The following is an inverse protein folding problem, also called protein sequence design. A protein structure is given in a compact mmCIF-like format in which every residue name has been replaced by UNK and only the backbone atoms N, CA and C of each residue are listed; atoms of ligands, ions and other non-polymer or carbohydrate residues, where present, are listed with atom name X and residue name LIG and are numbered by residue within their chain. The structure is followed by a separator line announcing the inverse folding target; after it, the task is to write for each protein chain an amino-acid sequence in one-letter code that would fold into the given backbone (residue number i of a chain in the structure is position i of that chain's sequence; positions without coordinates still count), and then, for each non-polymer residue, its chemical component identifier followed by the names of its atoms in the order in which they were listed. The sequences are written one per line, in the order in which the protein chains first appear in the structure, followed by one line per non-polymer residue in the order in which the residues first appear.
data_IF_291161855892
#
_entry.id   IF_291161855892
#
_cell.length_a   1.000
_cell.length_b   1.000
_cell.length_c   1.000
_cell.angle_alpha   90.00
_cell.angle_beta   90.00
_cell.angle_gamma   90.00
#
_symmetry.space_group_name_H-M   'P 1'
#
loop_
_entity.id
_entity.type
_entity.pdbx_description
1 polymer ?
#
# COMPACT_ATOMS: atom_id res chain seq x y z
N UNK A 1 4.52 -28.02 -14.73
CA UNK A 1 4.31 -28.56 -13.04
C UNK A 1 5.36 -28.49 -11.61
N UNK A 2 6.47 -28.20 -12.03
CA UNK A 2 7.66 -28.82 -11.42
C UNK A 2 7.87 -27.83 -10.45
N UNK A 3 7.53 -26.59 -11.03
CA UNK A 3 8.14 -25.16 -10.11
C UNK A 3 7.20 -25.11 -9.01
N UNK A 4 5.61 -25.31 -9.21
CA UNK A 4 4.52 -25.10 -7.52
C UNK A 4 4.98 -26.22 -6.58
N UNK A 5 5.28 -27.68 -7.26
CA UNK A 5 5.70 -28.51 -6.32
C UNK A 5 6.55 -28.26 -5.22
N UNK A 6 7.97 -27.61 -6.32
CA UNK A 6 9.04 -27.20 -5.28
C UNK A 6 8.81 -25.88 -4.10
N UNK A 7 7.96 -25.59 -4.67
CA UNK A 7 7.90 -24.45 -3.71
C UNK A 7 6.96 -24.88 -2.68
N UNK A 8 5.85 -25.77 -2.87
CA UNK A 8 5.35 -26.55 -2.02
C UNK A 8 5.70 -26.91 -0.72
N UNK A 9 6.47 -28.15 -1.62
CA UNK A 9 8.18 -28.68 -0.82
C UNK A 9 9.02 -27.99 -0.10
N UNK A 10 9.32 -26.78 -0.51
CA UNK A 10 10.08 -25.71 0.58
C UNK A 10 9.49 -25.15 1.70
N UNK A 11 8.37 -25.10 1.00
CA UNK A 11 7.35 -24.15 2.46
C UNK A 11 6.93 -25.56 3.53
N UNK A 12 7.19 -26.92 3.03
CA UNK A 12 6.73 -28.02 3.52
C UNK A 12 8.21 -28.23 4.52
N UNK A 13 8.92 -28.07 3.89
CA UNK A 13 10.73 -28.30 4.50
C UNK A 13 10.65 -27.30 5.74
N UNK A 14 10.51 -25.95 5.59
CA UNK A 14 10.54 -25.13 6.57
C UNK A 14 9.84 -25.15 7.70
N UNK A 15 8.66 -26.08 7.78
CA UNK A 15 7.50 -25.74 8.79
C UNK A 15 6.25 -24.80 8.43
N UNK A 16 6.64 -24.32 7.31
CA UNK A 16 5.63 -22.84 6.87
C UNK A 16 4.14 -23.49 5.50
N UNK A 17 4.48 -24.46 5.68
CA UNK A 17 3.13 -25.02 4.81
C UNK A 17 1.95 -24.79 5.15
N UNK A 18 1.33 -24.50 6.52
CA UNK A 18 -0.04 -23.74 7.05
C UNK A 18 0.23 -22.63 6.89
N UNK A 19 0.97 -21.72 7.55
CA UNK A 19 1.00 -20.45 6.68
C UNK A 19 1.24 -20.17 5.30
N UNK A 20 1.81 -20.56 4.94
CA UNK A 20 1.31 -20.77 3.17
C UNK A 20 0.37 -20.94 2.23
N UNK A 21 -0.35 -22.05 2.74
CA UNK A 21 -1.35 -22.19 2.37
C UNK A 21 -2.25 -21.02 2.82
N UNK A 22 -2.37 -20.39 3.79
CA UNK A 22 -3.46 -19.93 4.25
C UNK A 22 -3.24 -18.90 3.97
N UNK A 23 -2.24 -18.10 3.18
CA UNK A 23 -1.62 -16.60 2.92
C UNK A 23 -1.91 -16.72 1.20
N UNK A 24 -1.77 -18.10 0.76
CA UNK A 24 -1.36 -18.14 -0.55
C UNK A 24 -3.07 -18.26 -1.22
N UNK A 25 -3.75 -19.88 -0.50
CA UNK A 25 -5.11 -20.19 -0.86
C UNK A 25 -6.42 -19.27 -0.01
N UNK A 26 -6.49 -20.06 1.59
CA UNK A 26 -7.55 -19.63 2.00
C UNK A 26 -8.17 -18.42 2.06
N UNK A 27 -6.79 -17.30 2.55
CA UNK A 27 -6.92 -15.78 2.84
C UNK A 27 -7.87 -15.44 1.59
N UNK A 28 -7.27 -16.14 0.57
CA UNK A 28 -8.02 -15.26 -1.17
C UNK A 28 -9.63 -15.93 -1.94
N UNK A 29 -9.40 -17.29 -1.13
CA UNK A 29 -11.24 -17.90 -1.37
C UNK A 29 -12.11 -17.67 -0.30
N UNK A 30 -11.37 -16.99 0.62
CA UNK A 30 -12.53 -16.55 1.59
C UNK A 30 -12.99 -15.17 1.06
N UNK A 31 -12.66 -14.21 0.02
CA UNK A 31 -13.00 -13.07 -0.33
C UNK A 31 -14.39 -13.25 -1.07
N UNK A 32 -14.78 -14.40 -1.01
CA UNK A 32 -16.11 -14.06 -1.98
C UNK A 32 -17.09 -13.75 -1.46
N UNK A 33 -17.62 -12.50 -1.65
CA UNK A 33 -18.63 -11.54 -2.40
C UNK A 33 -19.21 -12.25 -3.79
N UNK A 34 -20.51 -12.49 -3.96
CA UNK A 34 -21.01 -12.87 -5.04
C UNK A 34 -19.98 -12.80 -6.35
N UNK A 35 -19.13 -13.92 -6.88
CA UNK A 35 -18.16 -13.96 -7.88
C UNK A 35 -18.71 -13.59 -9.30
N UNK A 36 -19.98 -13.84 -9.15
CA UNK A 36 -20.47 -14.02 -10.52
C UNK A 36 -21.07 -12.60 -10.80
N UNK A 37 -21.12 -11.63 -9.94
CA UNK A 37 -20.85 -10.03 -10.23
C UNK A 37 -20.40 -9.24 -10.65
N UNK A 38 -18.78 -9.88 -9.80
CA UNK A 38 -17.84 -8.82 -10.43
C UNK A 38 -17.21 -9.52 -11.74
N UNK A 39 -17.25 -10.85 -11.90
CA UNK A 39 -17.29 -11.41 -13.47
C UNK A 39 -18.44 -10.57 -14.44
N UNK A 40 -19.12 -10.50 -13.72
CA UNK A 40 -20.36 -9.93 -15.22
C UNK A 40 -19.91 -8.47 -15.57
N UNK A 41 -19.48 -7.71 -14.35
CA UNK A 41 -18.93 -6.36 -14.45
C UNK A 41 -17.30 -6.06 -14.79
N UNK A 42 -16.51 -7.35 -14.88
CA UNK A 42 -15.24 -6.97 -15.42
C UNK A 42 -15.34 -7.89 -17.22
N UNK A 43 -16.26 -8.56 -17.20
CA UNK A 43 -16.76 -8.95 -19.06
C UNK A 43 -17.16 -7.44 -20.06
N UNK A 44 -17.81 -6.70 -19.03
CA UNK A 44 -17.91 -5.46 -20.10
C UNK A 44 -16.78 -4.69 -20.59
N UNK A 45 -15.64 -4.98 -19.80
CA UNK A 45 -13.84 -4.28 -19.93
C UNK A 45 -13.79 -5.16 -21.16
N UNK A 46 -13.11 -4.14 -22.57
CA UNK A 46 -12.90 -4.28 -23.92
C UNK A 46 -11.70 -5.48 -23.78
N UNK A 47 -10.72 -4.90 -22.56
CA UNK A 47 -9.31 -5.90 -22.72
C UNK A 47 -9.83 -7.47 -22.72
N UNK A 48 -11.10 -7.79 -21.79
CA UNK A 48 -11.81 -9.14 -21.83
C UNK A 48 -11.80 -9.93 -23.06
N UNK A 49 -12.34 -8.81 -24.24
CA UNK A 49 -12.63 -9.54 -25.02
C UNK A 49 -11.85 -9.62 -26.21
N UNK A 50 -10.11 -9.15 -25.77
CA UNK A 50 -9.01 -9.49 -26.84
C UNK A 50 -8.41 -10.57 -27.27
N UNK A 51 -9.02 -11.94 -26.50
CA UNK A 51 -8.49 -13.08 -26.86
C UNK A 51 -9.55 -12.99 -27.85
N UNK A 52 -10.40 -12.81 -28.36
CA UNK A 52 -11.35 -13.07 -29.68
C UNK A 52 -10.35 -12.36 -31.10
N UNK A 53 -10.23 -11.67 -31.26
CA UNK A 53 -9.67 -10.71 -32.64
C UNK A 53 -7.88 -11.63 -32.36
N UNK A 54 -7.44 -11.81 -31.30
CA UNK A 54 -6.54 -12.72 -31.21
C UNK A 54 -6.28 -13.99 -31.70
N UNK A 55 -6.81 -14.55 -31.15
CA UNK A 55 -7.41 -16.21 -31.43
C UNK A 55 -7.62 -16.39 -32.90
N UNK A 56 -8.69 -15.53 -33.24
CA UNK A 56 -8.98 -15.51 -34.65
C UNK A 56 -7.92 -15.16 -35.70
N UNK A 57 -7.04 -14.06 -35.17
CA UNK A 57 -5.70 -13.79 -36.11
C UNK A 57 -4.69 -14.71 -35.79
N UNK A 58 -4.57 -15.68 -34.80
CA UNK A 58 -3.89 -16.58 -34.68
C UNK A 58 -3.88 -17.82 -35.04
N UNK A 59 -5.23 -18.06 -35.60
CA UNK A 59 -5.59 -19.52 -36.50
C UNK A 59 -5.73 -18.98 -37.83
N UNK A 60 -6.35 -17.61 -38.18
CA UNK A 60 -5.41 -17.65 -39.79
C UNK A 60 -4.34 -17.37 -40.16
N UNK A 61 -3.58 -16.77 -39.16
CA UNK A 61 -1.67 -17.28 -39.52
C UNK A 61 -1.68 -18.12 -39.48
N UNK A 62 -2.29 -19.27 -38.46
CA UNK A 62 -1.31 -20.74 -38.64
C UNK A 62 -2.12 -21.50 -39.77
N UNK A 63 -2.67 -21.17 -40.31
CA UNK A 63 -3.56 -21.98 -41.44
C UNK A 63 -3.21 -21.16 -42.84
N UNK A 64 -2.45 -19.57 -42.67
CA UNK A 64 -1.81 -19.62 -44.23
C UNK A 64 -0.35 -19.49 -44.09
N UNK A 65 0.26 -19.75 -42.99
CA UNK A 65 1.90 -20.25 -42.99
C UNK A 65 2.19 -20.99 -43.67
N UNK A 66 3.33 -20.94 -44.66
CA UNK A 66 3.90 -22.33 -45.05
C UNK A 66 4.83 -22.96 -44.46
N UNK A 67 5.22 -22.48 -42.83
CA UNK A 67 6.07 -23.22 -42.26
C UNK A 67 4.63 -23.77 -41.23
N UNK A 68 4.19 -24.66 -40.59
CA UNK A 68 3.73 -25.52 -40.01
C UNK A 68 4.32 -24.84 -38.33
N UNK A 69 5.37 -25.15 -38.52
CA UNK A 69 6.20 -24.59 -37.04
C UNK A 69 5.85 -23.63 -36.39
N UNK A 70 6.02 -22.52 -37.69
CA UNK A 70 5.89 -21.23 -37.50
C UNK A 70 4.46 -20.46 -37.00
N UNK A 71 3.58 -21.60 -37.97
CA UNK A 71 2.60 -20.74 -37.34
C UNK A 71 1.65 -21.47 -36.43
N UNK A 72 2.37 -22.39 -35.82
CA UNK A 72 2.21 -22.70 -33.96
C UNK A 72 2.62 -22.11 -33.27
N UNK A 73 3.60 -22.03 -33.32
CA UNK A 73 3.89 -21.00 -32.70
C UNK A 73 3.92 -19.22 -32.25
N UNK A 74 3.05 -18.80 -33.79
CA UNK A 74 2.40 -17.63 -33.45
C UNK A 74 0.95 -17.66 -33.03
N UNK A 75 0.50 -18.90 -33.59
CA UNK A 75 -0.94 -19.25 -32.77
C UNK A 75 -0.58 -19.52 -31.30
N UNK A 76 0.02 -19.86 -30.58
CA UNK A 76 0.50 -19.84 -29.76
C UNK A 76 0.87 -18.52 -28.68
N UNK A 77 1.81 -17.44 -29.40
CA UNK A 77 2.26 -16.16 -28.90
C UNK A 77 0.62 -15.28 -28.84
N UNK A 78 0.19 -15.92 -30.14
CA UNK A 78 -1.78 -14.46 -29.79
C UNK A 78 -2.52 -15.42 -28.69
N UNK A 79 -2.34 -16.68 -28.43
CA UNK A 79 -3.20 -17.32 -27.83
C UNK A 79 -2.93 -16.61 -26.45
N UNK A 80 -1.66 -17.27 -25.69
CA UNK A 80 -1.19 -16.65 -24.33
C UNK A 80 -1.46 -15.08 -24.52
N UNK A 81 -1.37 -14.23 -25.09
CA UNK A 81 -1.67 -12.53 -25.19
C UNK A 81 -3.26 -12.41 -25.04
N UNK A 82 -4.14 -13.19 -25.93
CA UNK A 82 -5.05 -12.91 -26.37
C UNK A 82 -6.06 -13.79 -24.55
N UNK A 83 -5.48 -15.20 -24.45
CA UNK A 83 -5.96 -15.33 -22.89
C UNK A 83 -5.33 -14.85 -21.45
N UNK A 84 -4.81 -13.85 -21.72
CA UNK A 84 -4.16 -13.41 -20.47
C UNK A 84 -5.29 -12.62 -19.76
N UNK A 85 -5.83 -11.55 -20.60
CA UNK A 85 -7.11 -10.80 -19.25
C UNK A 85 -7.94 -11.70 -19.26
N UNK A 86 -8.70 -12.05 -19.88
CA UNK A 86 -9.55 -13.46 -19.43
C UNK A 86 -9.09 -14.02 -17.80
N UNK A 87 -8.44 -15.00 -18.07
CA UNK A 87 -7.77 -15.85 -17.07
C UNK A 87 -7.63 -14.57 -15.97
N UNK A 88 -6.67 -13.92 -16.38
CA UNK A 88 -6.81 -12.81 -14.73
C UNK A 88 -7.75 -11.96 -14.63
N UNK A 89 -8.79 -11.85 -15.47
CA UNK A 89 -10.20 -11.37 -14.59
C UNK A 89 -11.31 -12.45 -14.13
N UNK A 90 -11.09 -13.94 -14.17
CA UNK A 90 -11.74 -14.91 -14.04
C UNK A 90 -11.21 -15.39 -13.04
N UNK A 91 -9.89 -15.23 -13.07
CA UNK A 91 -9.55 -16.25 -11.58
C UNK A 91 -8.27 -15.69 -10.66
N UNK A 92 -8.68 -13.94 -11.18
CA UNK A 92 -7.98 -13.35 -9.87
C UNK A 92 -9.03 -12.67 -8.85
N UNK A 93 -9.11 -12.12 -7.84
CA UNK A 93 -9.94 -11.70 -7.46
C UNK A 93 -9.61 -9.60 -7.37
N UNK A 94 -8.40 -9.57 -6.98
CA UNK A 94 -7.66 -8.33 -6.88
C UNK A 94 -6.70 -8.04 -7.97
N UNK A 95 -7.35 -7.09 -9.31
CA UNK A 95 -6.75 -6.97 -10.21
C UNK A 95 -6.46 -5.26 -10.03
N UNK A 96 -4.71 -5.42 -9.69
CA UNK A 96 -4.32 -4.08 -9.96
C UNK A 96 -3.71 -4.04 -11.23
N UNK A 97 -3.12 -2.52 -11.40
CA UNK A 97 -1.97 -2.17 -12.15
C UNK A 97 -0.77 -3.46 -12.88
N UNK A 98 -0.53 -3.63 -11.23
CA UNK A 98 0.62 -4.03 -11.47
C UNK A 98 0.51 -5.69 -12.40
N UNK A 99 -0.39 -6.31 -12.37
CA UNK A 99 -0.75 -7.54 -13.03
C UNK A 99 -0.59 -7.99 -14.01
N UNK A 100 -0.49 -6.54 -14.63
CA UNK A 100 -0.72 -6.26 -16.47
C UNK A 100 1.01 -6.20 -17.12
N UNK A 101 1.75 -6.62 -16.01
CA UNK A 101 3.04 -6.31 -16.41
C UNK A 101 3.43 -7.19 -17.15
N UNK A 102 3.65 -8.61 -17.09
CA UNK A 102 3.90 -9.81 -17.76
C UNK A 102 3.09 -9.14 -19.22
N UNK A 103 1.75 -8.71 -19.38
CA UNK A 103 0.80 -9.05 -20.15
C UNK A 103 1.25 -7.69 -21.33
N UNK A 104 2.12 -6.46 -21.20
CA UNK A 104 2.90 -5.55 -22.04
C UNK A 104 3.66 -6.34 -22.83
N UNK A 105 4.87 -6.93 -22.30
CA UNK A 105 5.72 -6.90 -23.52
C UNK A 105 5.09 -8.11 -24.41
N UNK A 106 3.76 -8.74 -24.27
CA UNK A 106 3.37 -9.72 -25.66
C UNK A 106 2.55 -8.93 -25.90
N UNK A 107 1.77 -8.11 -25.47
CA UNK A 107 0.88 -7.31 -26.60
C UNK A 107 1.74 -6.39 -27.20
N UNK A 108 2.73 -6.11 -26.81
CA UNK A 108 4.02 -5.18 -27.59
C UNK A 108 4.80 -5.87 -29.04
N UNK A 109 4.88 -7.40 -28.28
CA UNK A 109 5.14 -8.21 -29.82
C UNK A 109 3.70 -8.42 -30.88
N UNK A 110 2.95 -8.35 -29.93
CA UNK A 110 1.81 -8.83 -31.06
C UNK A 110 1.10 -8.02 -32.04
N UNK A 111 1.97 -6.25 -31.04
CA UNK A 111 1.19 -5.14 -32.06
C UNK A 111 2.77 -4.85 -33.36
N UNK A 112 3.94 -5.01 -32.80
CA UNK A 112 4.87 -4.70 -33.45
C UNK A 112 4.67 -5.60 -35.12
N UNK A 113 4.74 -7.09 -35.04
CA UNK A 113 4.16 -7.28 -36.03
C UNK A 113 3.26 -7.04 -37.38
N UNK A 114 2.00 -6.65 -37.35
CA UNK A 114 0.72 -5.78 -38.07
C UNK A 114 1.01 -4.37 -38.21
N UNK A 115 2.03 -3.81 -37.45
CA UNK A 115 2.74 -2.46 -37.30
C UNK A 115 3.41 -2.45 -38.56
N UNK A 116 4.74 -3.26 -38.43
CA UNK A 116 5.48 -3.55 -39.64
C UNK A 116 5.13 -3.51 -40.81
N UNK A 117 3.99 -4.92 -40.96
CA UNK A 117 2.94 -4.75 -42.40
C UNK A 117 2.59 -4.12 -42.98
N UNK A 118 1.78 -2.76 -42.09
CA UNK A 118 1.47 -1.59 -42.60
C UNK A 118 2.20 -0.65 -42.78
N UNK A 119 3.98 0.08 -42.17
CA UNK A 119 4.63 0.25 -42.93
C UNK A 119 5.42 0.01 -44.16
N UNK A 120 4.93 -1.46 -44.57
CA UNK A 120 5.71 -1.75 -45.89
C UNK A 120 4.56 -1.50 -46.82
N UNK A 121 3.05 -1.83 -46.40
CA UNK A 121 2.18 -1.34 -47.34
C UNK A 121 2.00 0.01 -47.69
N UNK A 122 2.80 1.14 -46.78
CA UNK A 122 3.23 2.57 -46.37
C UNK A 122 3.82 2.64 -47.57
N UNK A 123 5.06 2.23 -47.35
CA UNK A 123 6.43 2.22 -48.33
C UNK A 123 6.00 1.96 -49.77
N UNK A 124 5.20 0.57 -49.96
CA UNK A 124 4.81 -0.37 -51.52
C UNK A 124 3.83 1.15 -52.03
N UNK A 125 3.12 2.03 -51.65
CA UNK A 125 2.28 3.12 -51.87
C UNK A 125 3.16 4.52 -52.21
N UNK A 126 3.86 4.36 -50.98
CA UNK A 126 5.01 6.09 -51.52
C UNK A 126 6.11 5.95 -51.21
N UNK A 127 6.86 6.55 -51.08
CA UNK A 127 8.69 6.73 -51.29
C UNK A 127 9.33 6.76 -49.80
N UNK A 128 7.94 6.98 -48.41
CA UNK A 128 8.51 6.93 -47.22
C UNK A 128 9.33 5.38 -46.57
N UNK A 129 9.66 4.98 -45.64
CA UNK A 129 10.81 3.77 -45.64
C UNK A 129 9.32 2.98 -44.69
N UNK A 130 9.38 1.83 -44.21
CA UNK A 130 8.61 1.17 -44.19
C UNK A 130 9.38 1.33 -41.89
N UNK A 131 10.33 1.66 -41.70
CA UNK A 131 10.62 1.68 -40.50
C UNK A 131 9.78 2.88 -39.97
N UNK A 132 9.54 3.86 -40.84
CA UNK A 132 9.33 5.38 -40.21
C UNK A 132 8.20 5.45 -39.59
N UNK A 133 7.17 4.78 -39.97
CA UNK A 133 5.21 4.34 -39.31
C UNK A 133 5.71 4.15 -38.30
N UNK A 134 6.42 2.73 -37.42
CA UNK A 134 6.29 2.41 -36.12
C UNK A 134 7.50 2.99 -35.73
N UNK A 135 8.65 3.64 -36.28
CA UNK A 135 9.32 4.52 -35.48
C UNK A 135 8.69 5.92 -34.60
N UNK A 136 7.77 6.07 -35.74
CA UNK A 136 7.04 7.99 -34.95
C UNK A 136 5.87 7.28 -33.68
N UNK A 137 5.35 6.45 -33.93
CA UNK A 137 4.57 5.66 -33.47
C UNK A 137 5.23 5.07 -31.87
N UNK A 138 6.34 4.69 -31.87
CA UNK A 138 7.20 4.83 -30.46
C UNK A 138 8.00 5.66 -29.91
N UNK A 139 8.24 6.79 -30.63
CA UNK A 139 8.81 8.05 -29.93
C UNK A 139 7.74 8.63 -29.63
N UNK A 140 6.46 8.61 -30.08
CA UNK A 140 5.10 8.89 -29.92
C UNK A 140 4.69 8.58 -28.52
N UNK A 141 4.46 7.06 -28.23
CA UNK A 141 4.53 6.71 -27.01
C UNK A 141 5.21 6.86 -26.26
N UNK A 142 6.93 6.57 -26.44
CA UNK A 142 7.54 7.10 -24.86
C UNK A 142 7.69 8.91 -24.82
N UNK A 143 7.42 9.69 -25.70
CA UNK A 143 7.46 10.80 -25.33
C UNK A 143 5.93 11.55 -24.36
N UNK A 144 4.87 9.81 -24.73
CA UNK A 144 3.48 10.25 -23.87
C UNK A 144 3.75 9.99 -22.62
N UNK A 145 4.68 8.67 -22.42
CA UNK A 145 5.20 8.24 -20.95
C UNK A 145 6.02 9.45 -20.71
N UNK A 146 7.14 10.18 -20.80
CA UNK A 146 8.19 11.04 -20.12
C UNK A 146 7.36 12.00 -19.82
N UNK A 147 6.07 12.94 -20.85
CA UNK A 147 5.02 13.45 -20.32
C UNK A 147 3.91 13.26 -19.60
N UNK A 148 3.71 12.10 -19.15
CA UNK A 148 2.70 12.21 -18.51
C UNK A 148 3.51 11.48 -16.82
N UNK A 149 4.42 10.66 -17.33
CA UNK A 149 5.22 9.90 -15.87
C UNK A 149 6.89 10.75 -16.35
N UNK A 150 7.27 11.65 -15.82
CA UNK A 150 8.74 12.27 -16.18
C UNK A 150 9.54 11.10 -15.16
N UNK A 151 10.45 10.78 -15.77
CA UNK A 151 11.41 9.62 -14.74
C UNK A 151 12.08 10.17 -13.95
N UNK A 152 12.31 11.67 -14.32
CA UNK A 152 13.19 12.40 -13.02
C UNK A 152 12.44 13.25 -11.86
N UNK A 153 10.97 13.32 -12.37
CA UNK A 153 10.87 13.73 -11.11
C UNK A 153 10.53 12.56 -9.86
N UNK A 154 10.64 13.26 -8.36
CA UNK A 154 11.11 12.32 -7.75
C UNK A 154 9.73 12.39 -6.69
N UNK A 155 8.87 11.19 -7.27
CA UNK A 155 7.58 10.92 -7.26
C UNK A 155 7.62 9.92 -5.77
N UNK A 156 8.86 9.39 -5.05
CA UNK A 156 9.16 8.57 -4.06
C UNK A 156 9.44 9.53 -2.50
N UNK A 157 9.26 10.74 -3.01
CA UNK A 157 9.88 11.73 -1.77
C UNK A 157 9.16 11.18 0.06
N UNK A 158 7.98 11.36 -0.33
CA UNK A 158 6.65 10.77 1.08
C UNK A 158 7.30 9.46 1.53
N UNK A 159 7.17 8.32 0.23
CA UNK A 159 8.16 7.06 1.30
C UNK A 159 9.46 6.60 1.74
N UNK A 160 9.66 7.53 0.80
CA UNK A 160 11.74 7.93 1.91
C UNK A 160 10.99 8.40 3.20
N UNK A 161 10.43 9.84 3.03
CA UNK A 161 10.46 10.16 4.27
C UNK A 161 9.56 9.70 5.60
N UNK A 162 8.58 8.65 5.33
CA UNK A 162 7.81 8.00 5.67
C UNK A 162 9.15 6.31 6.25
N UNK A 163 9.47 6.31 5.83
CA UNK A 163 10.93 5.00 6.15
C UNK A 163 11.78 5.92 6.85
N UNK A 164 12.19 7.17 6.48
CA UNK A 164 13.16 7.93 7.32
C UNK A 164 12.82 8.27 9.39
N UNK A 165 11.55 8.79 8.82
CA UNK A 165 10.78 9.09 10.35
C UNK A 165 10.30 7.52 10.79
N UNK A 166 10.51 6.83 10.44
CA UNK A 166 10.09 5.59 11.31
C UNK A 166 11.29 4.28 11.90
N UNK A 167 12.33 4.91 10.60
CA UNK A 167 14.15 4.48 11.35
C UNK A 167 14.64 5.67 12.58
N UNK A 168 14.07 6.76 12.09
CA UNK A 168 14.44 7.78 13.63
C UNK A 168 14.03 7.57 14.82
N UNK A 169 12.87 7.35 14.71
CA UNK A 169 11.60 7.25 16.11
C UNK A 169 11.88 5.94 16.59
N UNK A 170 11.58 4.89 15.51
CA UNK A 170 11.96 3.49 16.23
C UNK A 170 12.94 2.89 16.61
N UNK A 171 13.37 1.80 17.55
CA UNK A 171 14.12 0.56 17.65
C UNK A 171 13.98 -0.88 16.63
N UNK A 172 14.88 -1.39 16.42
CA UNK A 172 14.75 -2.98 15.74
C UNK A 172 13.55 -3.68 16.59
N UNK A 173 13.68 -3.73 17.27
CA UNK A 173 12.70 -4.37 18.29
C UNK A 173 11.13 -3.98 18.41
N UNK A 174 10.98 -2.71 18.29
CA UNK A 174 9.68 -2.16 18.29
C UNK A 174 8.76 -2.33 17.15
N UNK A 175 7.29 -2.34 17.32
CA UNK A 175 6.45 -2.64 16.68
C UNK A 175 6.09 -1.25 15.69
N UNK A 176 5.54 -1.10 14.79
CA UNK A 176 4.91 -0.03 13.80
C UNK A 176 3.92 -0.56 12.87
N UNK A 177 2.80 -0.18 13.29
CA UNK A 177 1.96 -0.50 12.53
C UNK A 177 1.65 0.19 11.13
N UNK A 178 1.36 -0.74 10.30
CA UNK A 178 1.68 -0.62 8.72
C UNK A 178 0.64 -1.49 7.84
N UNK A 179 -0.59 -0.36 7.34
CA UNK A 179 -1.68 -1.10 6.42
C UNK A 179 -1.04 -2.15 5.95
N UNK A 180 0.21 -2.17 4.70
CA UNK A 180 0.47 -2.35 4.04
C UNK A 180 2.23 -2.86 3.80
N UNK A 181 2.98 -2.97 4.91
CA UNK A 181 3.89 -3.56 4.99
C UNK A 181 5.57 -2.58 4.52
N UNK A 182 4.77 -1.17 4.27
CA UNK A 182 5.98 -0.08 3.84
C UNK A 182 7.16 0.23 4.72
N UNK A 183 6.89 -0.16 5.60
CA UNK A 183 8.32 -0.28 6.52
C UNK A 183 8.76 -1.84 7.28
N UNK A 184 9.37 -1.70 6.25
CA UNK A 184 9.80 -3.15 6.18
C UNK A 184 10.57 -3.73 6.92
N UNK A 185 11.42 -2.73 7.75
CA UNK A 185 12.40 -2.80 8.58
C UNK A 185 11.59 -2.66 10.14
N UNK A 186 10.46 -3.20 10.60
CA UNK A 186 9.75 -2.99 12.09
C UNK A 186 9.01 -4.18 11.89
N UNK A 187 8.37 -4.54 13.07
CA UNK A 187 7.38 -5.98 12.90
C UNK A 187 6.10 -5.00 13.04
N UNK A 188 4.70 -6.10 12.46
CA UNK A 188 3.71 -5.42 12.56
C UNK A 188 3.23 -6.00 14.07
N UNK A 189 2.16 -5.17 14.60
CA UNK A 189 1.75 -5.41 15.79
C UNK A 189 0.37 -6.51 15.68
N UNK A 190 0.01 -6.33 14.03
CA UNK A 190 -1.17 -6.75 13.55
C UNK A 190 -0.84 -7.62 12.18
N UNK A 191 -1.14 -9.16 12.65
CA UNK A 191 -0.59 -9.95 11.79
C UNK A 191 -0.82 -9.54 10.04
N UNK A 192 -2.68 -9.44 9.52
CA UNK A 192 -3.47 -9.51 8.21
C UNK A 192 -2.89 -7.91 8.07
N UNK A 193 -2.47 -8.01 6.63
CA UNK A 193 -2.35 -6.81 5.59
C UNK A 193 -4.24 -6.09 5.82
N UNK A 194 -3.82 -4.76 5.99
CA UNK A 194 -5.30 -3.77 5.73
C UNK A 194 -5.28 -3.84 4.39
N UNK A 195 -6.12 -4.25 3.34
CA UNK A 195 -6.37 -4.38 2.54
C UNK A 195 -7.81 -4.85 2.16
N UNK A 196 -8.39 -4.67 0.51
CA UNK A 196 -9.86 -4.87 0.65
C UNK A 196 -10.61 -6.22 0.67
N UNK A 197 -9.62 -7.52 1.23
CA UNK A 197 -9.79 -8.55 1.74
C UNK A 197 -10.05 -8.74 2.95
N UNK A 198 -9.23 -8.12 3.67
CA UNK A 198 -9.22 -8.21 5.26
C UNK A 198 -10.31 -7.45 5.63
N UNK A 199 -10.48 -6.30 5.47
CA UNK A 199 -11.76 -5.32 5.53
C UNK A 199 -12.63 -5.65 5.15
N UNK A 200 -13.53 -6.57 4.10
CA UNK A 200 -14.54 -7.00 3.89
C UNK A 200 -14.74 -8.28 4.96
N UNK A 201 -13.72 -8.92 5.39
CA UNK A 201 -13.58 -10.43 6.25
C UNK A 201 -14.15 -10.20 7.74
N UNK A 202 -13.52 -8.48 8.00
CA UNK A 202 -13.75 -7.93 9.34
C UNK A 202 -15.06 -7.43 9.22
N UNK A 203 -15.82 -6.73 8.16
CA UNK A 203 -17.16 -6.09 7.93
C UNK A 203 -18.17 -6.85 7.79
N UNK A 204 -17.45 -8.45 7.23
CA UNK A 204 -19.07 -9.85 7.46
C UNK A 204 -19.03 -10.22 8.86
N UNK A 205 -18.16 -10.06 9.93
CA UNK A 205 -17.58 -10.81 10.93
C UNK A 205 -17.06 -12.09 11.05
N UNK A 206 -16.69 -12.39 9.79
CA UNK A 206 -15.33 -13.34 10.05
C UNK A 206 -14.01 -13.41 10.30
N UNK A 207 -13.37 -12.25 10.45
CA UNK A 207 -12.24 -11.83 10.73
C UNK A 207 -12.30 -11.28 11.93
N UNK A 208 -11.72 -11.28 13.37
CA UNK A 208 -11.90 -10.06 14.15
C UNK A 208 -10.88 -9.18 13.69
N UNK A 209 -11.63 -7.96 14.26
CA UNK A 209 -10.55 -6.98 14.22
C UNK A 209 -10.04 -6.63 15.63
N UNK A 210 -8.50 -7.31 16.10
CA UNK A 210 -8.24 -7.24 17.04
C UNK A 210 -6.93 -6.06 17.30
N UNK A 211 -6.50 -5.46 16.49
CA UNK A 211 -5.52 -4.34 15.74
C UNK A 211 -5.64 -3.68 17.35
N UNK A 212 -6.44 -2.83 17.44
CA UNK A 212 -6.68 -2.28 18.62
C UNK A 212 -6.10 -2.50 19.87
N UNK A 213 -6.44 -4.05 20.18
CA UNK A 213 -5.96 -4.55 21.34
C UNK A 213 -4.17 -5.17 20.90
N UNK A 214 -4.25 -5.22 19.52
CA UNK A 214 -2.70 -5.56 19.66
C UNK A 214 -1.91 -4.12 19.88
N UNK A 215 -2.76 -3.20 19.21
CA UNK A 215 -1.02 -2.03 19.65
C UNK A 215 -1.24 -1.37 21.22
N UNK A 216 -2.16 -1.98 21.56
CA UNK A 216 -2.34 -1.78 23.20
C UNK A 216 -1.10 -2.57 23.70
N UNK A 217 -1.29 -3.96 23.47
CA UNK A 217 -0.58 -4.87 23.97
C UNK A 217 1.22 -5.55 23.57
N UNK A 218 1.07 -4.54 22.44
CA UNK A 218 2.61 -4.65 21.61
C UNK A 218 3.17 -2.87 22.23
N UNK A 219 2.23 -1.68 23.02
CA UNK A 219 2.83 -0.56 23.42
C UNK A 219 2.85 0.34 21.81
N UNK A 220 2.74 -0.13 20.93
CA UNK A 220 2.69 0.12 19.38
C UNK A 220 3.00 2.19 19.25
N UNK A 221 4.42 2.42 19.25
CA UNK A 221 4.79 3.52 19.23
C UNK A 221 4.09 4.64 18.02
N UNK A 222 4.15 4.04 17.11
CA UNK A 222 4.41 4.51 15.62
C UNK A 222 3.31 3.92 14.86
N UNK A 223 2.37 4.85 14.04
CA UNK A 223 1.70 4.51 12.98
C UNK A 223 1.86 4.95 12.04
N UNK A 224 1.30 4.15 10.41
CA UNK A 224 1.63 5.15 9.36
C UNK A 224 0.00 4.98 8.81
N UNK A 225 0.19 5.91 8.46
CA UNK A 225 -1.64 6.76 8.06
C UNK A 225 -1.68 5.82 6.69
N UNK A 226 -3.17 5.28 6.78
CA UNK A 226 -4.02 4.70 5.80
C UNK A 226 -5.02 4.38 5.86
N UNK A 227 -6.20 4.86 4.44
CA UNK A 227 -7.32 4.96 4.03
C UNK A 227 -7.64 3.27 4.26
N UNK A 228 -6.91 2.55 4.51
CA UNK A 228 -7.29 1.05 4.47
C UNK A 228 -7.18 0.30 5.82
N UNK A 229 -7.14 1.04 6.76
CA UNK A 229 -7.79 0.64 7.92
C UNK A 229 -8.66 0.44 8.18
N UNK A 230 -9.07 -0.54 9.19
CA UNK A 230 -10.98 -0.99 9.21
C UNK A 230 -11.29 0.55 10.22
N UNK A 231 -12.75 0.57 10.69
CA UNK A 231 -13.23 1.79 10.84
C UNK A 231 -13.04 1.82 12.63
N UNK A 232 -13.14 0.54 13.47
CA UNK A 232 -12.31 0.42 14.80
C UNK A 232 -10.80 1.02 14.72
N UNK A 233 -10.09 0.44 14.00
CA UNK A 233 -8.56 0.78 14.15
C UNK A 233 -8.58 2.63 13.64
N UNK A 234 -8.98 2.65 12.61
CA UNK A 234 -8.58 4.39 12.12
C UNK A 234 -9.71 4.89 13.10
N UNK A 235 -10.76 4.72 13.80
CA UNK A 235 -11.25 5.51 14.95
C UNK A 235 -10.12 5.59 16.63
N UNK A 236 -9.43 4.39 17.07
CA UNK A 236 -8.79 3.74 17.52
C UNK A 236 -7.16 4.89 17.46
N UNK A 237 -6.64 4.57 16.47
CA UNK A 237 -5.72 5.82 15.91
C UNK A 237 -5.41 7.12 15.50
N UNK A 238 -7.34 7.58 15.75
CA UNK A 238 -6.98 8.97 15.97
C UNK A 238 -7.63 9.52 17.00
N UNK A 239 -7.71 8.85 17.99
CA UNK A 239 -7.80 9.11 19.46
C UNK A 239 -6.71 8.74 20.12
N UNK A 240 -5.66 8.33 19.70
CA UNK A 240 -4.67 7.86 20.74
C UNK A 240 -3.10 8.03 19.83
N UNK A 241 -2.99 9.01 18.90
CA UNK A 241 -2.21 9.04 18.02
C UNK A 241 -2.17 10.38 17.54
N UNK A 242 -0.89 11.18 17.41
CA UNK A 242 -0.88 12.94 17.17
C UNK A 242 0.35 12.61 15.50
N UNK A 243 -0.09 13.40 14.50
CA UNK A 243 0.87 13.53 13.47
C UNK A 243 2.22 13.69 13.72
N UNK A 244 3.19 13.57 13.47
CA UNK A 244 4.30 14.00 13.50
C UNK A 244 5.00 13.76 12.61
N UNK A 245 5.60 14.95 11.32
CA UNK A 245 6.22 14.44 10.51
C UNK A 245 5.60 13.97 9.36
N UNK A 246 6.03 12.61 8.76
CA UNK A 246 4.88 11.86 7.96
C UNK A 246 4.27 10.64 8.27
N UNK A 247 4.45 10.76 10.17
CA UNK A 247 3.87 9.35 10.59
C UNK A 247 3.23 9.75 11.80
N UNK A 248 2.02 8.90 12.36
CA UNK A 248 1.62 9.57 13.56
C UNK A 248 2.34 8.46 14.89
N UNK A 249 2.51 9.58 15.90
CA UNK A 249 3.11 8.94 16.76
C UNK A 249 2.18 8.98 17.99
N UNK A 250 1.97 7.70 19.36
CA UNK A 250 1.63 8.00 20.00
C UNK A 250 1.25 9.31 20.95
N UNK A 251 -0.14 9.74 21.23
CA UNK A 251 -0.12 10.95 21.70
C UNK A 251 -1.77 11.35 21.78
N UNK A 252 -2.08 12.97 22.34
CA UNK A 252 -3.48 12.92 21.84
C UNK A 252 -3.46 14.82 22.15
N UNK A 253 -4.12 15.69 21.26
CA UNK A 253 -4.68 16.77 21.80
C UNK A 253 -5.77 16.95 22.46
N UNK A 254 -4.69 17.91 23.73
CA UNK A 254 -6.00 18.22 24.75
C UNK A 254 -6.27 19.76 24.97
N UNK A 255 -7.62 20.29 25.16
CA UNK A 255 -8.42 21.46 24.87
C UNK A 255 -8.52 22.06 26.78
N UNK A 256 -7.57 22.32 27.48
CA UNK A 256 -7.90 22.63 28.76
C UNK A 256 -9.24 23.54 28.81
N UNK A 257 -10.23 23.04 29.92
CA UNK A 257 -10.83 23.82 30.22
C UNK A 257 -10.37 25.51 30.58
N UNK A 258 -11.39 26.24 30.89
CA UNK A 258 -10.87 27.93 31.60
C UNK A 258 -9.97 28.19 32.55
N UNK A 259 -10.30 27.30 33.40
CA UNK A 259 -9.61 26.55 34.60
C UNK A 259 -8.56 26.61 34.73
N UNK A 260 -7.67 25.64 33.27
CA UNK A 260 -6.33 25.40 33.12
C UNK A 260 -6.55 23.67 33.67
N UNK A 261 -7.40 23.10 33.81
CA UNK A 261 -7.64 21.91 34.18
C UNK A 261 -8.27 21.04 32.80
N UNK A 262 -7.49 19.66 32.81
CA UNK A 262 -7.95 18.46 31.64
C UNK A 262 -7.65 17.26 32.57
N UNK A 263 -8.74 16.65 31.89
CA UNK A 263 -8.69 15.26 32.67
C UNK A 263 -8.98 14.12 30.73
N UNK A 264 -7.59 13.37 30.58
CA UNK A 264 -8.03 12.86 29.70
C UNK A 264 -7.16 11.04 29.71
N UNK A 265 -7.21 10.51 29.25
CA UNK A 265 -6.86 8.68 29.25
C UNK A 265 -5.74 8.91 28.75
N UNK A 266 -4.70 7.68 29.01
CA UNK A 266 -4.09 7.49 28.46
C UNK A 266 -3.92 5.44 28.31
N UNK A 267 -4.38 5.47 27.23
CA UNK A 267 -4.91 3.96 26.76
C UNK A 267 -3.79 2.68 26.49
N UNK A 268 -2.78 3.37 25.93
CA UNK A 268 -0.98 2.77 25.85
C UNK A 268 -0.09 3.34 26.93
N UNK A 269 0.19 2.31 27.52
CA UNK A 269 1.09 3.00 28.75
C UNK A 269 2.49 3.23 28.12
N UNK A 270 3.06 4.57 28.28
CA UNK A 270 4.88 4.95 27.88
C UNK A 270 5.16 5.98 28.36
N UNK A 271 6.47 6.32 28.21
CA UNK A 271 7.01 7.63 28.51
C UNK A 271 6.06 9.22 27.67
N UNK A 272 5.61 9.73 28.13
CA UNK A 272 4.86 11.12 27.58
C UNK A 272 5.69 12.66 28.19
N UNK A 273 5.33 13.34 26.77
CA UNK A 273 5.94 14.56 27.05
C UNK A 273 4.84 15.56 26.93
N UNK A 274 3.86 16.53 27.49
CA UNK A 274 3.16 17.43 27.62
C UNK A 274 4.13 18.90 26.64
N UNK A 275 3.38 18.62 25.82
CA UNK A 275 4.26 20.23 24.87
C UNK A 275 3.09 21.29 24.21
N UNK A 276 3.17 22.07 24.80
CA UNK A 276 2.48 23.31 23.99
C UNK A 276 2.61 24.34 22.58
N UNK A 277 1.60 24.97 21.96
CA UNK A 277 1.51 24.96 20.69
C UNK A 277 3.05 26.37 20.35
N UNK A 278 3.11 27.31 21.24
CA UNK A 278 3.72 28.06 21.38
C UNK A 278 4.95 28.19 22.65
N UNK A 279 4.65 27.73 23.45
CA UNK A 279 5.77 27.73 24.85
C UNK A 279 5.99 26.30 25.52
N UNK A 280 6.93 26.27 26.30
CA UNK A 280 6.62 25.33 27.41
C UNK A 280 5.77 25.38 28.48
N UNK A 281 5.22 24.15 28.30
CA UNK A 281 3.91 24.03 29.53
C UNK A 281 4.48 24.03 30.78
N UNK A 282 3.90 24.89 31.69
CA UNK A 282 4.28 24.71 33.22
C UNK A 282 2.71 24.43 33.73
N UNK A 283 2.78 23.25 34.85
CA UNK A 283 1.70 23.22 35.59
C UNK A 283 2.00 21.94 36.80
N UNK A 284 1.07 21.10 37.01
CA UNK A 284 0.41 20.14 37.38
C UNK A 284 -0.01 18.70 36.62
N UNK A 285 0.76 17.57 36.57
CA UNK A 285 0.54 16.45 35.96
C UNK A 285 0.35 15.08 37.59
N UNK A 286 -1.14 14.74 37.66
CA UNK A 286 -1.32 14.03 38.74
C UNK A 286 -0.66 14.46 40.23
N UNK A 287 -0.84 15.93 40.05
CA UNK A 287 -0.34 16.69 41.52
C UNK A 287 0.78 17.08 41.73
N UNK A 288 2.20 16.53 40.60
CA UNK A 288 3.19 16.71 40.76
C UNK A 288 4.08 17.61 39.31
N UNK A 289 4.66 18.50 39.78
CA UNK A 289 5.24 19.71 39.06
C UNK A 289 5.68 18.85 37.39
N UNK A 290 5.14 19.40 36.24
CA UNK A 290 5.87 19.05 34.98
C UNK A 290 6.87 19.84 35.12
N UNK A 291 7.93 18.66 34.64
CA UNK A 291 9.86 18.82 35.06
C UNK A 291 9.84 18.43 33.17
N UNK A 292 9.89 17.70 32.79
CA UNK A 292 10.02 17.17 31.68
C UNK A 292 9.45 15.70 31.53
N UNK A 293 9.69 14.26 30.43
CA UNK A 293 9.16 13.41 29.68
C UNK A 293 8.56 12.42 31.38
N UNK A 294 7.62 11.96 31.17
CA UNK A 294 7.44 11.34 32.06
C UNK A 294 6.72 9.76 31.99
N UNK A 295 6.65 8.78 33.04
CA UNK A 295 5.94 7.22 32.59
C UNK A 295 4.77 7.70 32.93
N UNK A 296 3.69 7.67 31.75
CA UNK A 296 2.32 7.44 32.06
C UNK A 296 1.70 5.92 31.93
N UNK A 297 0.94 5.20 32.87
CA UNK A 297 0.38 3.67 33.00
C UNK A 297 -0.83 4.25 32.12
N UNK A 298 -1.68 3.13 31.91
CA UNK A 298 -2.77 3.39 31.18
C UNK A 298 -3.56 3.95 32.35
N UNK A 299 -4.64 4.26 31.97
CA UNK A 299 -6.04 4.86 32.99
C UNK A 299 -5.96 6.75 32.71
N UNK A 300 -6.87 6.78 33.70
CA UNK A 300 -7.38 8.35 34.00
C UNK A 300 -5.67 9.52 34.11
N UNK A 301 -5.92 10.15 33.93
CA UNK A 301 -4.68 11.30 34.41
C UNK A 301 -5.69 12.92 34.54
N UNK A 302 -4.86 13.33 35.62
CA UNK A 302 -5.69 15.11 35.20
C UNK A 302 -4.08 16.10 35.15
N UNK A 303 -3.97 16.78 34.26
CA UNK A 303 -3.38 17.91 34.28
C UNK A 303 -3.69 19.08 34.83
N UNK A 304 -2.94 20.08 35.26
CA UNK A 304 -3.40 21.25 35.76
C UNK A 304 -2.71 22.29 35.58
N UNK A 305 -2.80 23.19 34.30
CA UNK A 305 -1.88 24.12 33.72
C UNK A 305 -1.77 25.54 34.68
N UNK A 306 -0.78 26.12 34.76
CA UNK A 306 -0.54 27.63 35.98
C UNK A 306 -1.01 28.40 34.43
N UNK A 307 -0.87 28.36 33.26
CA UNK A 307 -1.74 29.07 32.45
C UNK A 307 -1.94 28.91 31.41
N UNK A 308 -3.26 28.79 30.88
CA UNK A 308 -4.31 28.18 29.93
C UNK A 308 -3.68 28.59 28.38
N UNK A 309 -2.69 27.37 27.74
CA UNK A 309 -2.42 27.48 26.73
C UNK A 309 -3.91 27.19 25.95
N UNK A 310 -4.48 27.32 24.72
CA UNK A 310 -5.41 27.26 23.58
C UNK A 310 -4.91 26.04 23.47
N UNK A 311 -4.24 24.86 23.17
CA UNK A 311 -4.03 24.14 22.50
C UNK A 311 -2.43 23.37 23.21
N UNK A 312 -2.98 22.11 23.81
CA UNK A 312 -1.65 21.19 24.60
C UNK A 312 -1.67 19.50 23.81
N UNK A 313 -0.67 19.12 23.91
CA UNK A 313 -0.48 18.54 23.42
C UNK A 313 0.53 17.31 24.04
N UNK A 314 -0.32 15.81 24.70
CA UNK A 314 0.56 15.11 25.31
C UNK A 314 0.93 14.15 24.27
N UNK A 315 2.60 13.75 24.05
CA UNK A 315 2.88 13.27 23.17
C UNK A 315 4.15 12.35 23.19
N UNK A 316 4.29 10.90 22.67
CA UNK A 316 5.41 10.35 23.30
C UNK A 316 6.72 11.09 23.19
N UNK A 317 7.63 11.12 24.36
CA UNK A 317 8.55 11.32 24.36
C UNK A 317 9.79 11.71 23.49
N UNK A 318 10.17 10.35 23.05
CA UNK A 318 11.31 10.51 21.94
C UNK A 318 10.55 11.21 20.88
N UNK A 319 9.58 11.20 20.56
CA UNK A 319 8.88 11.87 19.24
C UNK A 319 9.33 13.32 19.42
N UNK A 320 9.73 14.12 20.90
CA UNK A 320 9.83 15.44 20.97
C UNK A 320 11.72 15.19 21.30
N UNK A 321 12.34 14.39 22.35
CA UNK A 321 13.88 14.35 21.93
C UNK A 321 14.50 14.57 20.44
N UNK A 322 13.45 13.63 19.60
CA UNK A 322 14.12 13.36 18.11
C UNK A 322 14.09 14.74 17.17
N UNK A 323 13.49 15.75 17.88
CA UNK A 323 12.72 17.28 17.03
C UNK A 323 11.36 17.33 16.59
N UNK A 324 10.79 16.09 16.68
CA UNK A 324 8.99 15.94 16.09
C UNK A 324 8.67 17.24 16.92
N UNK A 325 7.31 17.84 16.36
CA UNK A 325 6.34 18.63 16.94
C UNK A 325 4.85 17.95 16.64
N UNK A 326 3.98 18.06 17.12
CA UNK A 326 2.62 17.77 16.66
C UNK A 326 1.76 19.29 16.45
N UNK A 327 2.58 20.16 16.34
CA UNK A 327 1.55 21.50 15.98
C UNK A 327 2.36 22.23 14.48
N UNK A 328 3.02 21.44 13.94
CA UNK A 328 3.78 22.03 12.92
C UNK A 328 4.87 23.42 12.77
N UNK A 329 5.40 23.21 11.90
CA UNK A 329 7.40 22.58 11.74
C UNK A 329 8.11 22.99 13.33
N UNK A 330 9.06 22.02 13.76
CA UNK A 330 10.02 22.08 14.14
C UNK A 330 11.15 21.42 13.47
N UNK A 331 11.66 21.93 12.38
CA UNK A 331 12.73 21.91 11.58
C UNK A 331 13.71 22.95 11.35
N UNK A 332 14.37 23.29 12.36
CA UNK A 332 16.14 24.23 12.24
C UNK A 332 16.78 23.91 13.17
N UNK A 333 17.94 23.36 13.29
CA UNK A 333 19.19 23.18 13.94
C UNK A 333 19.95 22.09 13.58
N UNK A 334 20.90 21.85 12.67
CA UNK A 334 21.66 23.15 12.15
C UNK A 334 22.10 22.38 10.59
#
# INVERSE_FOLDING_TARGET
MIAPVLVVAFFAFKDALLPMYHCVIAHNLASDGNPWKLMIHKMWDVRFWLFVPTIAGGLWLARHDAQPGRGRLRLFLLAVTGFFCPLLFTFWPLVSKQDFLPFYPLLMLTIACPLIGLGEWIEAKTRLPAFLFPFLIVCWQVGSIVRAHSPLKQTNQKNVQIIADVLNLTHRGETVLDAKGQAIYRLRPYYYVFEQLTREQVERGELLDDAPARLIATRTPVVIESHWLTQATAQFVSQNYLSVGTVLVLGKKVAPAPLGQVHFEIVIPEKYTIVGAKSRVSGTLDGTDLAGPRDLSAGMHNLALTSPEQSVAIVWSRAIEKGYSPFGQAKKQD
#
